data_IF_638296266359
#
_entry.id   IF_638296266359
#
_cell.length_a   1.000
_cell.length_b   1.000
_cell.length_c   1.000
_cell.angle_alpha   90.00
_cell.angle_beta   90.00
_cell.angle_gamma   90.00
#
_symmetry.space_group_name_H-M   'P 1'
#
loop_
_entity.id
_entity.type
_entity.pdbx_description
1 polymer ?
#
# COMPACT_ATOMS: atom_id res chain seq x y z
N UNK A 1 -15.13 33.83 -11.32
CA UNK A 1 -13.60 33.26 -11.49
C UNK A 1 -13.58 33.00 -10.10
N UNK A 2 -13.56 31.73 -9.85
CA UNK A 2 -14.14 30.89 -8.30
C UNK A 2 -12.51 30.80 -8.29
N UNK A 3 -11.29 31.10 -7.11
CA UNK A 3 -10.22 30.55 -6.57
C UNK A 3 -10.75 29.38 -5.78
N UNK A 4 -10.69 28.01 -6.94
CA UNK A 4 -10.42 26.77 -6.00
C UNK A 4 -8.86 26.33 -6.07
N UNK A 5 -8.57 26.67 -4.42
CA UNK A 5 -7.33 26.02 -4.15
C UNK A 5 -7.39 24.19 -4.08
N UNK A 6 -6.73 24.16 -5.49
CA UNK A 6 -6.55 22.75 -6.01
C UNK A 6 -5.70 22.07 -5.71
N UNK A 7 -5.79 21.88 -4.40
CA UNK A 7 -4.84 21.14 -3.37
C UNK A 7 -5.78 19.84 -3.32
N UNK A 8 -4.94 18.69 -3.85
CA UNK A 8 -5.71 16.88 -3.63
C UNK A 8 -5.36 16.87 -2.40
N UNK A 9 -6.46 16.45 -1.38
CA UNK A 9 -6.69 15.72 -0.31
C UNK A 9 -5.83 14.81 -0.09
N UNK A 10 -5.18 14.39 1.63
CA UNK A 10 -4.23 13.07 1.75
C UNK A 10 -5.13 12.48 1.04
N UNK A 11 -6.43 12.22 1.48
CA UNK A 11 -7.44 10.54 1.06
C UNK A 11 -7.00 9.91 0.15
N UNK A 12 -6.69 11.03 -1.53
CA UNK A 12 -6.85 11.13 -2.71
C UNK A 12 -5.22 10.88 -2.87
N UNK A 13 -4.30 11.31 -2.68
CA UNK A 13 -2.67 10.70 -2.35
C UNK A 13 -2.52 9.63 -2.07
N UNK A 14 -3.08 9.05 -0.94
CA UNK A 14 -2.77 7.75 -0.46
C UNK A 14 -3.96 6.91 -1.37
N UNK A 15 -4.83 7.31 -1.97
CA UNK A 15 -5.07 6.31 -2.77
C UNK A 15 -4.35 6.08 -4.67
N UNK A 16 -4.13 7.08 -4.49
CA UNK A 16 -2.81 6.99 -5.82
C UNK A 16 -1.70 6.24 -5.13
N UNK A 17 -1.26 6.49 -3.97
CA UNK A 17 -0.33 5.58 -3.35
C UNK A 17 -0.49 4.03 -3.34
N UNK A 18 -1.34 3.63 -2.96
CA UNK A 18 -2.35 2.28 -3.24
C UNK A 18 -2.41 1.77 -5.00
N UNK A 19 -2.41 2.62 -5.62
CA UNK A 19 -3.00 2.18 -6.65
C UNK A 19 -1.75 1.90 -7.66
N UNK A 20 -0.78 2.92 -7.34
CA UNK A 20 0.73 2.65 -7.94
C UNK A 20 1.19 1.91 -7.26
N UNK A 21 1.13 1.13 -6.08
CA UNK A 21 1.69 0.37 -5.05
C UNK A 21 1.02 -1.14 -6.00
N UNK A 22 0.43 -0.97 -6.38
CA UNK A 22 -0.40 -2.23 -6.93
C UNK A 22 0.57 -2.49 -8.10
N UNK A 23 0.22 -1.40 -8.75
CA UNK A 23 0.53 -1.29 -10.38
C UNK A 23 2.24 -1.85 -10.82
N UNK A 24 3.35 -2.09 -9.88
CA UNK A 24 4.48 -1.91 -9.36
C UNK A 24 4.93 -3.58 -8.67
N UNK A 25 4.60 -4.68 -9.97
CA UNK A 25 4.65 -5.91 -9.21
C UNK A 25 6.24 -6.52 -8.41
N UNK A 26 6.83 -5.60 -9.59
CA UNK A 26 8.41 -5.74 -8.90
C UNK A 26 8.55 -5.29 -6.72
N UNK A 27 7.35 -4.96 -6.83
CA UNK A 27 7.21 -4.44 -4.67
C UNK A 27 6.86 -5.54 -4.22
N UNK A 28 5.64 -6.27 -4.96
CA UNK A 28 4.81 -7.09 -3.71
C UNK A 28 4.57 -8.36 -4.79
N UNK A 29 4.86 -8.89 -5.94
CA UNK A 29 4.25 -10.39 -6.69
C UNK A 29 5.74 -10.97 -6.20
N UNK A 30 6.23 -11.58 -5.31
CA UNK A 30 7.19 -12.46 -5.02
C UNK A 30 7.66 -13.47 -5.94
N UNK A 31 6.51 -14.03 -6.61
CA UNK A 31 6.44 -14.64 -7.77
C UNK A 31 6.62 -14.49 -9.26
N UNK A 32 6.77 -13.23 -9.26
CA UNK A 32 7.27 -12.63 -10.56
C UNK A 32 8.24 -12.20 -10.97
N UNK A 33 9.03 -12.56 -12.64
CA UNK A 33 10.21 -12.07 -12.99
C UNK A 33 11.13 -10.76 -12.26
N UNK A 34 9.30 -9.90 -12.45
CA UNK A 34 9.92 -8.49 -11.76
C UNK A 34 10.73 -8.36 -10.68
N UNK A 35 10.22 -9.33 -9.67
CA UNK A 35 10.79 -8.95 -8.27
C UNK A 35 12.09 -8.99 -7.63
N UNK A 36 12.85 -9.67 -8.74
CA UNK A 36 14.45 -9.46 -8.36
C UNK A 36 15.33 -8.68 -8.87
N UNK A 37 14.28 -7.63 -9.92
CA UNK A 37 14.33 -6.65 -11.16
C UNK A 37 14.84 -5.72 -9.58
N UNK A 38 16.24 -5.32 -9.47
CA UNK A 38 16.60 -4.40 -8.64
C UNK A 38 15.76 -3.25 -9.45
N UNK A 39 16.15 -2.63 -10.46
CA UNK A 39 15.72 -1.25 -11.57
C UNK A 39 14.40 -1.21 -11.27
N UNK A 40 13.73 -2.18 -11.56
CA UNK A 40 12.30 -2.00 -11.81
C UNK A 40 11.62 -1.73 -10.58
N UNK A 41 12.10 -2.33 -9.10
CA UNK A 41 12.08 -1.91 -8.03
C UNK A 41 12.31 -0.31 -7.76
N UNK A 42 14.08 -0.27 -8.02
CA UNK A 42 13.72 1.13 -7.94
C UNK A 42 12.93 1.97 -8.56
N UNK A 43 12.34 1.80 -9.81
CA UNK A 43 11.64 2.93 -10.33
C UNK A 43 10.08 2.89 -9.38
N UNK A 44 9.63 1.66 -8.76
CA UNK A 44 8.45 1.56 -8.24
C UNK A 44 8.76 2.46 -7.08
N UNK A 45 9.86 2.13 -6.36
CA UNK A 45 9.53 3.13 -5.24
C UNK A 45 10.11 4.44 -5.39
N UNK A 46 10.46 4.75 -6.40
CA UNK A 46 10.76 6.57 -6.82
C UNK A 46 9.50 7.02 -7.30
N UNK A 47 8.45 6.38 -7.86
CA UNK A 47 7.19 6.61 -8.12
C UNK A 47 6.39 7.31 -7.07
N UNK A 48 6.24 5.90 -6.28
CA UNK A 48 5.61 6.33 -4.85
C UNK A 48 6.06 7.23 -3.71
N UNK A 49 7.66 7.66 -4.07
CA UNK A 49 8.20 8.60 -3.71
C UNK A 49 7.64 10.02 -3.96
N UNK A 50 7.64 10.34 -5.06
CA UNK A 50 6.76 11.24 -5.77
C UNK A 50 5.63 11.78 -5.65
N UNK A 51 4.67 10.81 -4.99
CA UNK A 51 3.23 10.52 -4.60
C UNK A 51 3.04 11.52 -3.26
N UNK A 52 3.88 10.86 -2.01
CA UNK A 52 4.12 11.11 -0.58
C UNK A 52 4.84 12.49 -0.94
N UNK A 53 5.55 12.98 -1.15
CA UNK A 53 6.26 14.31 -1.53
C UNK A 53 5.29 15.63 -1.75
N UNK A 54 3.98 14.74 -2.17
CA UNK A 54 2.94 15.98 -2.39
C UNK A 54 2.36 16.62 -0.76
N UNK A 55 2.73 15.18 0.18
CA UNK A 55 2.21 15.46 1.41
C UNK A 55 3.96 16.13 2.41
N UNK A 56 4.48 15.41 2.05
CA UNK A 56 5.84 15.57 2.94
C UNK A 56 6.83 15.64 1.88
N UNK A 57 7.20 16.65 1.50
CA UNK A 57 8.29 17.52 0.63
C UNK A 57 9.20 16.56 0.76
N UNK A 58 9.69 16.59 1.94
CA UNK A 58 11.32 15.47 2.44
C UNK A 58 10.80 14.22 2.55
N UNK A 59 10.41 13.30 1.90
CA UNK A 59 9.65 12.27 2.16
C UNK A 59 11.35 11.46 1.58
N UNK A 60 11.70 10.50 2.10
CA UNK A 60 12.74 10.14 1.78
C UNK A 60 12.58 8.70 1.10
N UNK A 61 13.19 7.79 0.48
CA UNK A 61 13.19 6.64 0.05
C UNK A 61 12.79 5.27 1.34
N UNK A 62 13.48 5.89 2.32
CA UNK A 62 13.49 4.90 3.49
C UNK A 62 11.79 5.06 3.93
N UNK A 63 11.53 6.56 4.28
CA UNK A 63 9.87 6.32 4.34
C UNK A 63 9.06 5.92 3.83
N UNK A 64 9.24 5.79 2.59
CA UNK A 64 8.00 4.82 1.04
C UNK A 64 8.15 3.36 1.63
N UNK A 65 9.31 3.03 1.82
CA UNK A 65 9.65 1.62 2.11
C UNK A 65 8.95 1.36 3.55
N UNK A 66 9.18 2.21 4.95
CA UNK A 66 8.45 1.78 5.86
C UNK A 66 6.75 1.81 5.92
N UNK A 67 6.47 3.01 4.99
CA UNK A 67 4.76 3.28 4.52
C UNK A 67 4.21 1.58 3.98
N UNK A 68 5.51 1.26 3.18
CA UNK A 68 4.72 -0.14 2.46
C UNK A 68 4.81 -1.41 3.07
N UNK A 69 5.55 -1.14 4.67
CA UNK A 69 5.54 -2.16 5.28
C UNK A 69 4.70 -1.93 6.44
N UNK A 70 4.23 -1.26 6.79
CA UNK A 70 3.49 -0.61 7.14
C UNK A 70 1.62 -1.29 6.81
N UNK A 71 1.60 -0.51 5.38
CA UNK A 71 0.40 -1.26 5.09
C UNK A 71 0.20 -2.69 4.41
N UNK A 72 1.30 -3.26 4.08
CA UNK A 72 1.69 -4.78 4.29
C UNK A 72 0.99 -5.40 5.70
N UNK A 73 1.65 -4.90 6.75
CA UNK A 73 1.55 -5.20 8.34
C UNK A 73 -0.46 -5.32 8.81
N UNK A 74 -0.38 -4.19 8.07
CA UNK A 74 -1.86 -3.67 8.50
C UNK A 74 -3.01 -4.43 8.27
N UNK A 75 -2.39 -4.83 6.53
CA UNK A 75 -3.61 -5.60 5.62
C UNK A 75 -3.47 -6.81 5.88
N UNK A 76 -2.33 -7.17 6.27
CA UNK A 76 -1.93 -8.86 7.09
C UNK A 76 -2.83 -8.69 8.74
N UNK A 77 -3.03 -8.02 9.21
CA UNK A 77 -3.32 -8.49 10.32
C UNK A 77 -4.81 -8.38 10.35
N UNK A 78 -5.24 -7.66 9.35
CA UNK A 78 -6.79 -7.46 9.50
C UNK A 78 -7.53 -8.97 8.68
N UNK A 79 -6.59 -9.39 7.38
CA UNK A 79 -6.87 -10.34 7.43
C UNK A 79 -7.02 -11.72 8.03
N UNK A 80 -5.85 -11.66 8.72
CA UNK A 80 -5.84 -13.00 9.94
C UNK A 80 -7.31 -12.30 10.45
N UNK A 81 -7.71 -11.65 11.12
CA UNK A 81 -8.62 -11.27 11.61
C UNK A 81 -10.14 -12.16 11.29
N UNK A 82 -10.31 -11.56 9.91
CA UNK A 82 -11.54 -12.28 9.52
C UNK A 82 -11.19 -13.53 8.80
N UNK A 83 -10.07 -14.30 8.43
CA UNK A 83 -9.94 -15.99 8.58
C UNK A 83 -10.04 -16.60 9.92
N UNK A 84 -9.79 -15.96 10.80
CA UNK A 84 -10.03 -16.65 12.05
C UNK A 84 -11.70 -16.69 12.57
N UNK A 85 -12.43 -15.41 12.17
CA UNK A 85 -13.70 -15.61 12.64
C UNK A 85 -14.57 -16.40 11.79
N UNK A 86 -13.88 -16.55 10.38
CA UNK A 86 -14.15 -17.89 9.54
C UNK A 86 -14.09 -19.04 9.69
N UNK A 87 -13.01 -19.21 10.28
CA UNK A 87 -12.50 -20.78 11.43
C UNK A 87 -13.27 -20.89 12.71
N UNK A 88 -13.63 -19.86 13.87
CA UNK A 88 -14.31 -20.10 14.65
C UNK A 88 -16.02 -19.97 14.45
N UNK A 89 -16.17 -20.72 13.40
CA UNK A 89 -17.72 -20.74 13.33
C UNK A 89 -18.57 -21.57 13.19
N UNK A 90 -17.89 -22.96 14.53
CA UNK A 90 -18.44 -24.39 14.63
C UNK A 90 -18.47 -25.03 15.79
N UNK A 91 -18.84 -24.71 16.30
CA UNK A 91 -19.76 -25.30 18.02
C UNK A 91 -20.97 -25.10 18.12
N UNK A 92 -22.02 -25.41 17.79
CA UNK A 92 -23.43 -25.63 18.00
C UNK A 92 -24.62 -26.65 17.90
N UNK A 93 -24.04 -27.74 18.51
CA UNK A 93 -24.93 -28.70 18.28
C UNK A 93 -26.10 -28.48 19.07
N UNK A 94 -27.41 -28.05 18.32
CA UNK A 94 -28.72 -27.93 18.75
C UNK A 94 -29.25 -29.41 18.94
N UNK A 95 -29.37 -29.63 19.82
CA UNK A 95 -30.85 -30.53 20.70
C UNK A 95 -30.64 -31.63 20.05
#
# INVERSE_FOLDING_TARGET
MEDISGKRNERDVLLQFIHTYRDHPALWKVKSREYSNKIARSKGISALQDILKELEPDCTRNAVIKKINCLRSSFRREYRKIENSKKSGFDVQLV
#
